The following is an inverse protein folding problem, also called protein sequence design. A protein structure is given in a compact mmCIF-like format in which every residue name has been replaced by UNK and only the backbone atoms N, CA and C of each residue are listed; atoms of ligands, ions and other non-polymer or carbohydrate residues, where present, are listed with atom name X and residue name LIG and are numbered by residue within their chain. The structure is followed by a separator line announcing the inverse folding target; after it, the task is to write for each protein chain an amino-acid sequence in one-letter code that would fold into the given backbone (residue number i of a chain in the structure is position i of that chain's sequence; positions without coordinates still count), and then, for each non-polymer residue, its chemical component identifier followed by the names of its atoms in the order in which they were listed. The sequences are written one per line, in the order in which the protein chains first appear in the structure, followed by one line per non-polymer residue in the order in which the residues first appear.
data_IF_937728032256
#
_entry.id   IF_937728032256
#
_cell.length_a   1.000
_cell.length_b   1.000
_cell.length_c   1.000
_cell.angle_alpha   90.00
_cell.angle_beta   90.00
_cell.angle_gamma   90.00
#
_symmetry.space_group_name_H-M   'P 1'
#
loop_
_entity.id
_entity.type
_entity.pdbx_description
1 polymer ?
#
# COMPACT_ATOMS: atom_id res chain seq x y z
N UNK A 1 -8.90 9.63 5.37
CA UNK A 1 -7.61 9.66 4.44
C UNK A 1 -8.55 9.92 2.52
N UNK A 2 -7.48 10.78 2.07
CA UNK A 2 -8.07 10.83 0.65
C UNK A 2 -7.02 10.20 -0.36
N UNK A 3 -7.46 9.91 -1.34
CA UNK A 3 -6.96 9.15 -2.64
C UNK A 3 -7.41 9.81 -3.80
N UNK A 4 -6.15 10.10 -4.57
CA UNK A 4 -6.31 10.39 -5.99
C UNK A 4 -5.91 9.37 -6.63
N UNK A 5 -6.47 8.55 -8.28
CA UNK A 5 -6.27 7.67 -8.54
C UNK A 5 -6.13 8.25 -10.16
N UNK A 6 -4.73 8.39 -10.69
CA UNK A 6 -4.72 9.01 -12.48
C UNK A 6 -4.80 7.69 -13.12
N UNK A 7 -5.65 7.61 -14.18
CA UNK A 7 -6.00 6.71 -15.05
C UNK A 7 -6.28 6.78 -16.67
N UNK A 8 -6.06 6.18 -17.14
CA UNK A 8 -6.83 6.18 -18.70
C UNK A 8 -8.11 5.17 -18.72
N UNK A 9 -9.17 4.65 -17.27
CA UNK A 9 -10.00 4.10 -17.41
C UNK A 9 -10.23 4.25 -16.21
N UNK A 10 -11.32 5.39 -15.99
CA UNK A 10 -11.84 5.37 -14.30
C UNK A 10 -12.89 4.43 -14.00
N UNK A 11 -13.58 3.98 -15.12
CA UNK A 11 -14.79 2.97 -14.58
C UNK A 11 -14.61 1.77 -14.24
N UNK A 12 -13.18 1.60 -14.10
CA UNK A 12 -12.15 -0.08 -13.46
C UNK A 12 -12.28 0.55 -11.85
N UNK A 13 -12.65 1.52 -11.37
CA UNK A 13 -12.56 1.83 -10.08
C UNK A 13 -14.35 1.88 -9.35
N UNK A 14 -15.35 1.60 -10.36
CA UNK A 14 -16.61 1.60 -9.69
C UNK A 14 -16.98 0.48 -8.77
N UNK A 15 -15.78 -1.01 -8.51
CA UNK A 15 -15.62 -1.34 -7.69
C UNK A 15 -15.70 -1.04 -6.33
N UNK A 16 -15.00 0.41 -6.14
CA UNK A 16 -14.82 1.50 -5.13
C UNK A 16 -16.08 1.61 -4.09
N UNK A 17 -17.87 1.37 -4.91
CA UNK A 17 -18.55 1.57 -4.20
C UNK A 17 -19.53 0.59 -3.79
N UNK A 18 -19.04 -0.52 -3.61
CA UNK A 18 -19.89 -1.91 -3.35
C UNK A 18 -19.40 -2.04 -1.74
N UNK A 19 -19.57 -2.80 -1.01
CA UNK A 19 -18.82 -3.48 -0.13
C UNK A 19 -18.58 -2.21 1.04
N UNK A 20 -17.43 -3.04 1.72
CA UNK A 20 -16.77 -2.29 2.75
C UNK A 20 -16.00 -1.08 2.33
N UNK A 21 -15.60 -0.97 0.80
CA UNK A 21 -15.43 0.45 0.82
C UNK A 21 -15.59 1.40 0.52
N UNK A 22 -17.21 1.18 -0.20
CA UNK A 22 -18.30 1.45 -0.85
C UNK A 22 -18.89 2.45 0.70
N UNK A 23 -18.98 1.70 1.66
CA UNK A 23 -19.38 1.90 3.17
C UNK A 23 -18.42 3.23 3.61
N UNK A 24 -17.15 2.92 3.95
CA UNK A 24 -16.36 3.89 3.74
C UNK A 24 -15.79 5.52 3.17
N UNK A 25 -16.58 5.06 1.93
CA UNK A 25 -16.34 6.46 0.85
C UNK A 25 -18.25 7.19 1.84
N UNK A 26 -19.01 6.25 1.75
CA UNK A 26 -20.32 6.67 2.23
C UNK A 26 -20.58 7.80 3.75
N UNK A 27 -19.25 7.12 4.47
CA UNK A 27 -19.14 7.26 5.99
C UNK A 27 -18.05 8.47 6.09
N UNK A 28 -17.38 8.89 4.72
CA UNK A 28 -16.31 9.69 4.99
C UNK A 28 -14.85 9.45 5.51
N UNK A 29 -15.04 8.40 5.72
CA UNK A 29 -13.74 7.38 6.33
C UNK A 29 -12.63 7.41 4.92
N UNK A 30 -12.75 7.61 3.61
CA UNK A 30 -12.15 7.59 2.67
C UNK A 30 -12.63 8.12 1.54
N UNK A 31 -11.55 9.49 1.00
CA UNK A 31 -12.14 10.28 0.01
C UNK A 31 -11.72 9.71 -1.18
N UNK A 32 -12.54 9.52 -2.26
CA UNK A 32 -11.60 9.05 -3.73
C UNK A 32 -11.84 9.36 -4.78
N UNK A 33 -11.03 10.44 -5.34
CA UNK A 33 -10.97 10.78 -6.60
C UNK A 33 -10.30 10.02 -7.57
N UNK A 34 -10.88 10.05 -8.48
CA UNK A 34 -10.58 9.42 -10.14
C UNK A 34 -10.73 10.41 -11.20
N UNK A 35 -9.55 10.23 -11.82
CA UNK A 35 -8.88 11.23 -12.53
C UNK A 35 -8.98 10.78 -13.83
N UNK A 36 -9.08 11.19 -15.36
CA UNK A 36 -9.02 10.50 -16.26
C UNK A 36 -7.69 11.42 -16.83
N UNK A 37 -6.45 10.63 -17.09
CA UNK A 37 -5.14 11.46 -17.41
C UNK A 37 -5.60 11.90 -18.67
N UNK A 38 -6.65 11.35 -19.81
CA UNK A 38 -6.53 12.09 -21.08
C UNK A 38 -7.55 13.80 -21.16
N UNK A 39 -7.39 13.93 -19.43
CA UNK A 39 -8.09 15.68 -19.69
C UNK A 39 -6.52 16.67 -19.57
N UNK A 40 -5.34 15.94 -19.11
CA UNK A 40 -4.63 16.80 -19.27
C UNK A 40 -3.61 16.71 -20.58
N UNK A 41 -4.54 16.51 -21.91
CA UNK A 41 -3.69 16.30 -23.42
C UNK A 41 -4.23 17.47 -23.88
N UNK A 42 -3.60 17.86 -24.91
CA UNK A 42 -3.91 19.26 -25.84
C UNK A 42 -4.12 19.35 -26.73
N UNK A 43 -3.62 17.73 -27.27
CA UNK A 43 -4.35 17.32 -29.01
C UNK A 43 -5.64 16.65 -28.95
N UNK A 44 -6.17 16.66 -30.04
CA UNK A 44 -7.77 16.27 -30.44
C UNK A 44 -8.42 14.90 -30.06
N UNK A 45 -6.54 14.25 -29.96
CA UNK A 45 -7.12 12.76 -30.14
C UNK A 45 -6.86 12.13 -28.55
N UNK A 46 -6.67 13.56 -28.05
CA UNK A 46 -6.47 13.16 -26.41
C UNK A 46 -5.51 12.11 -26.20
N UNK A 47 -4.03 12.34 -26.97
CA UNK A 47 -3.49 11.48 -27.04
C UNK A 47 -2.45 11.39 -25.91
N UNK A 48 -1.97 9.94 -25.34
CA UNK A 48 -1.75 9.96 -23.84
C UNK A 48 -0.55 9.25 -23.67
N UNK A 49 0.45 8.22 -24.93
CA UNK A 49 1.30 7.13 -25.44
C UNK A 49 2.08 7.94 -26.68
N UNK A 50 3.02 6.95 -26.85
CA UNK A 50 4.14 7.27 -28.22
C UNK A 50 5.10 6.41 -28.10
N UNK A 51 5.65 5.94 -28.92
CA UNK A 51 6.43 4.81 -29.58
C UNK A 51 7.47 4.87 -28.74
N UNK A 52 8.18 4.26 -28.12
CA UNK A 52 9.36 4.34 -26.93
C UNK A 52 10.63 4.79 -28.01
N UNK A 53 11.30 5.48 -27.51
CA UNK A 53 13.12 5.75 -27.88
C UNK A 53 13.76 4.70 -27.64
N UNK A 54 14.44 4.52 -28.83
CA UNK A 54 15.00 3.17 -28.85
C UNK A 54 14.71 2.08 -29.42
N UNK A 55 13.50 1.86 -29.98
CA UNK A 55 12.34 1.51 -31.25
C UNK A 55 12.46 0.35 -29.71
N UNK A 56 11.33 -0.82 -30.78
CA UNK A 56 10.61 -2.12 -30.27
C UNK A 56 9.40 -1.81 -30.34
N UNK A 57 8.70 -3.02 -30.04
CA UNK A 57 7.16 -3.49 -30.18
C UNK A 57 6.42 -2.19 -28.81
N UNK A 58 5.13 -1.63 -29.05
CA UNK A 58 4.42 -1.08 -27.72
C UNK A 58 4.52 0.54 -27.60
N UNK A 59 3.87 1.11 -26.59
CA UNK A 59 4.00 2.45 -26.72
C UNK A 59 4.31 2.60 -24.88
N UNK A 60 5.21 3.64 -24.47
CA UNK A 60 5.25 4.28 -23.71
C UNK A 60 4.14 5.59 -23.07
N UNK A 61 3.46 5.49 -22.15
CA UNK A 61 2.63 6.81 -21.74
C UNK A 61 3.95 8.11 -21.72
N UNK A 62 3.14 9.07 -22.06
CA UNK A 62 3.72 10.43 -22.02
C UNK A 62 4.03 11.43 -21.04
N UNK A 63 5.12 11.94 -21.06
CA UNK A 63 5.70 12.68 -19.47
C UNK A 63 4.50 13.52 -19.44
N UNK A 64 3.95 14.73 -20.28
CA UNK A 64 3.63 15.95 -20.98
C UNK A 64 2.11 15.72 -19.89
N UNK A 65 1.39 14.56 -20.16
CA UNK A 65 -0.38 14.59 -19.48
C UNK A 65 0.03 14.37 -17.69
N UNK A 66 0.97 13.11 -17.94
CA UNK A 66 1.41 13.09 -16.15
C UNK A 66 1.97 14.30 -15.68
N UNK A 67 2.69 14.82 -16.08
CA UNK A 67 3.16 16.16 -15.13
C UNK A 67 2.14 17.40 -14.91
N UNK A 68 1.93 17.54 -16.03
CA UNK A 68 0.23 18.53 -16.15
C UNK A 68 -0.66 17.78 -14.69
N UNK A 69 -1.24 16.45 -14.92
CA UNK A 69 -2.01 16.26 -13.68
C UNK A 69 -1.80 16.02 -12.40
N UNK A 70 -0.17 15.87 -12.13
CA UNK A 70 0.38 15.92 -11.31
C UNK A 70 0.36 17.03 -10.66
N UNK A 71 0.65 18.45 -11.43
CA UNK A 71 0.64 19.82 -10.87
C UNK A 71 -0.74 20.29 -9.94
N UNK A 72 -1.70 19.54 -11.37
CA UNK A 72 -3.09 20.03 -10.84
C UNK A 72 -3.87 19.18 -9.31
N UNK A 73 -3.07 18.62 -9.39
CA UNK A 73 -3.78 17.40 -8.49
C UNK A 73 -2.72 18.05 -7.15
N UNK A 74 -1.66 18.15 -7.13
CA UNK A 74 -0.38 18.60 -6.26
C UNK A 74 -0.15 19.86 -6.53
N UNK A 75 -0.90 21.06 -6.36
CA UNK A 75 -0.13 22.37 -6.47
C UNK A 75 0.51 22.73 -5.58
N UNK A 76 1.61 23.02 -6.28
CA UNK A 76 3.26 23.41 -5.31
C UNK A 76 2.79 24.56 -4.36
N UNK A 77 3.42 24.33 -3.32
CA UNK A 77 3.28 25.37 -1.86
C UNK A 77 2.96 26.96 -2.47
N UNK A 78 1.88 27.32 -1.82
CA UNK A 78 1.97 28.89 -2.45
C UNK A 78 2.96 29.66 -2.11
N UNK A 79 3.83 30.18 -2.90
CA UNK A 79 5.03 30.94 -2.58
C UNK A 79 5.31 32.10 -1.64
N UNK A 80 5.82 31.72 -0.37
CA UNK A 80 5.81 32.44 0.67
C UNK A 80 5.81 34.06 0.35
N UNK A 81 4.69 34.28 0.60
CA UNK A 81 4.42 35.78 0.82
C UNK A 81 5.82 36.56 1.22
N UNK A 82 6.60 37.43 0.27
CA UNK A 82 7.71 38.25 1.13
C UNK A 82 7.18 39.31 2.36
N UNK A 83 7.91 38.85 3.32
CA UNK A 83 7.40 39.45 4.82
C UNK A 83 8.36 40.52 4.90
N UNK A 84 7.20 41.46 4.14
CA UNK A 84 7.62 43.09 3.27
C UNK A 84 8.02 43.26 4.79
N UNK A 85 9.76 43.95 5.44
CA UNK A 85 9.24 44.76 6.74
C UNK A 85 8.88 45.52 6.08
N UNK A 86 8.04 45.95 7.30
CA UNK A 86 7.09 47.06 7.41
C UNK A 86 5.99 47.04 7.32
N UNK A 87 4.76 45.63 7.89
CA UNK A 87 3.72 45.75 7.73
C UNK A 87 3.60 45.68 9.83
N UNK A 88 3.21 47.15 10.42
CA UNK A 88 2.90 46.68 11.77
C UNK A 88 1.73 45.84 11.77
N UNK A 89 2.46 45.16 13.39
CA UNK A 89 1.26 44.11 13.84
C UNK A 89 0.22 44.71 13.57
N UNK A 90 -0.78 44.07 12.85
CA UNK A 90 -2.86 44.10 13.49
C UNK A 90 -2.78 44.03 15.47
N UNK A 91 -2.90 45.23 15.47
CA UNK A 91 -3.16 45.05 17.01
C UNK A 91 -4.16 44.52 17.44
N UNK A 92 -4.37 43.13 18.13
CA UNK A 92 -5.49 42.70 18.64
C UNK A 92 -5.98 43.68 19.74
N UNK A 93 -7.10 44.14 19.39
CA UNK A 93 -7.86 45.27 20.43
C UNK A 93 -8.11 44.30 21.73
N UNK A 94 -7.46 43.96 22.75
CA UNK A 94 -7.48 43.32 23.99
C UNK A 94 -8.45 44.26 24.69
N UNK A 95 -10.00 43.40 25.08
CA UNK A 95 -10.35 44.01 26.65
C UNK A 95 -9.67 44.33 27.44
N UNK A 96 -9.91 45.40 28.24
CA UNK A 96 -8.88 46.11 29.63
C UNK A 96 -9.14 45.26 30.81
N UNK A 97 -8.29 45.39 31.89
CA UNK A 97 -7.99 45.42 32.71
C UNK A 97 -9.10 45.07 33.86
N UNK A 98 -8.53 43.89 35.01
CA UNK A 98 -8.80 44.26 36.42
C UNK A 98 -7.90 43.50 37.28
N UNK A 99 -6.70 44.41 37.61
CA UNK A 99 -5.94 44.40 39.22
C UNK A 99 -5.73 43.27 39.80
N UNK A 100 -4.41 43.01 40.37
CA UNK A 100 -4.51 42.25 41.49
C UNK A 100 -2.75 42.42 41.67
N UNK A 101 -2.05 42.78 42.21
CA UNK A 101 -0.93 41.95 42.56
C UNK A 101 -0.44 41.62 44.01
N UNK A 102 1.02 40.71 43.61
CA UNK A 102 2.07 41.00 45.01
C UNK A 102 3.49 39.74 44.06
N UNK A 103 4.74 40.83 45.08
CA UNK A 103 6.30 40.65 44.42
C UNK A 103 5.94 38.90 45.19
N UNK A 104 7.48 38.18 44.59
CA UNK A 104 8.92 38.82 44.77
C UNK A 104 9.72 37.89 44.51
N UNK A 105 10.90 38.54 44.21
CA UNK A 105 12.33 38.50 44.06
C UNK A 105 12.74 37.00 43.59
N UNK A 106 14.16 37.15 42.40
CA UNK A 106 15.51 37.16 43.12
C UNK A 106 15.84 36.09 42.77
N UNK A 107 17.39 35.35 42.39
CA UNK A 107 18.58 36.41 41.84
C UNK A 107 19.90 35.29 41.20
N UNK A 108 20.28 35.95 40.38
CA UNK A 108 21.94 35.33 40.41
C UNK A 108 22.09 33.74 39.71
N UNK A 109 22.79 33.19 39.00
CA UNK A 109 24.51 34.17 38.34
C UNK A 109 25.00 33.40 37.63
N UNK A 110 25.30 33.83 36.21
CA UNK A 110 26.94 33.05 36.07
C UNK A 110 28.30 33.13 36.44
N UNK A 111 28.87 32.12 35.66
CA UNK A 111 30.14 32.19 34.37
C UNK A 111 30.79 30.87 34.65
N UNK A 112 31.18 30.78 33.20
CA UNK A 112 31.66 29.73 32.89
C UNK A 112 33.47 30.68 32.94
N UNK A 113 34.45 30.10 32.23
CA UNK A 113 34.78 29.16 31.05
C UNK A 113 36.11 28.29 31.03
N UNK A 114 36.18 27.70 29.71
CA UNK A 114 37.15 27.57 28.99
C UNK A 114 38.46 26.11 28.63
N UNK A 115 38.55 25.62 27.27
CA UNK A 115 39.35 25.16 27.18
C UNK A 115 39.17 23.93 26.05
N UNK A 116 39.28 24.17 24.89
CA UNK A 116 40.66 24.61 23.97
C UNK A 116 40.70 22.90 23.04
N UNK A 117 40.92 22.65 21.60
CA UNK A 117 41.03 22.02 20.63
C UNK A 117 43.12 22.51 20.68
N UNK A 118 43.27 21.34 19.97
CA UNK A 118 43.53 21.45 18.22
C UNK A 118 43.94 19.83 17.89
N UNK A 119 43.69 19.95 16.15
CA UNK A 119 44.49 19.22 15.47
C UNK A 119 45.54 19.12 15.31
N UNK A 120 46.88 18.56 14.35
CA UNK A 120 46.00 18.63 12.91
C UNK A 120 46.70 17.48 12.48
N UNK A 121 46.48 16.83 11.30
CA UNK A 121 47.32 16.53 9.36
C UNK A 121 47.51 14.94 9.82
N UNK A 122 47.76 13.88 8.46
CA UNK A 122 47.80 14.44 7.42
C UNK A 122 47.77 12.68 6.11
N UNK A 123 47.13 12.92 5.29
CA UNK A 123 47.34 11.69 4.24
C UNK A 123 49.15 11.80 3.31
N UNK A 124 49.27 10.90 2.51
CA UNK A 124 48.69 9.83 1.59
C UNK A 124 49.33 8.80 1.06
N UNK A 125 48.84 7.97 -0.16
CA UNK A 125 49.65 7.46 -1.06
C UNK A 125 48.34 6.15 -1.53
N UNK A 126 47.88 5.85 -2.68
CA UNK A 126 48.49 5.56 -3.97
C UNK A 126 49.22 3.84 -4.31
N UNK A 127 48.34 3.48 -5.43
CA UNK A 127 48.40 2.53 -6.45
C UNK A 127 48.96 1.27 -6.46
N UNK A 128 48.15 0.49 -6.84
CA UNK A 128 48.32 -0.42 -7.80
C UNK A 128 47.30 -2.12 -8.37
N UNK A 129 46.92 -2.23 -9.45
CA UNK A 129 46.44 -3.26 -10.26
C UNK A 129 47.65 -3.86 -10.85
N UNK A 130 47.83 -5.17 -11.42
CA UNK A 130 47.03 -5.47 -12.94
C UNK A 130 46.83 -6.97 -12.89
N UNK A 131 45.75 -6.78 -13.88
CA UNK A 131 45.92 -7.98 -14.93
C UNK A 131 44.92 -9.12 -14.61
N UNK A 132 44.64 -9.66 -15.33
CA UNK A 132 44.91 -9.81 -16.98
C UNK A 132 43.33 -10.96 -17.49
N UNK A 133 43.22 -10.39 -18.86
CA UNK A 133 42.65 -11.02 -20.26
C UNK A 133 41.60 -12.41 -20.26
N UNK A 134 40.68 -12.30 -21.27
CA UNK A 134 40.21 -13.29 -21.72
C UNK A 134 38.91 -13.64 -22.78
N UNK A 135 38.97 -12.84 -23.97
CA UNK A 135 38.86 -13.27 -24.83
C UNK A 135 36.92 -12.99 -25.27
N UNK A 136 36.49 -12.77 -25.94
CA UNK A 136 35.34 -12.91 -27.04
C UNK A 136 36.20 -13.35 -28.29
N UNK A 137 35.50 -13.61 -29.42
CA UNK A 137 34.23 -13.42 -29.80
C UNK A 137 32.78 -14.65 -30.31
N UNK A 138 31.70 -14.64 -30.76
CA UNK A 138 31.18 -15.41 -32.33
C UNK A 138 29.73 -15.35 -32.00
N UNK A 139 29.59 -14.52 -33.22
CA UNK A 139 27.97 -14.26 -33.56
C UNK A 139 27.73 -15.07 -34.54
N UNK A 140 26.40 -15.91 -33.92
CA UNK A 140 25.43 -16.35 -35.27
C UNK A 140 23.54 -16.96 -34.98
N UNK A 141 23.13 -15.78 -35.65
CA UNK A 141 21.78 -16.67 -36.53
C UNK A 141 21.01 -17.09 -35.70
N UNK A 142 19.40 -16.33 -35.49
CA UNK A 142 17.96 -16.95 -35.57
C UNK A 142 18.01 -17.48 -36.81
N UNK A 143 16.74 -18.69 -36.45
CA UNK A 143 15.56 -18.71 -37.25
C UNK A 143 14.57 -18.36 -36.75
N UNK A 144 13.31 -17.82 -37.38
CA UNK A 144 12.14 -17.91 -37.52
C UNK A 144 11.32 -19.01 -37.35
N UNK A 145 10.45 -19.34 -37.03
CA UNK A 145 9.20 -20.18 -37.90
C UNK A 145 7.62 -19.87 -36.79
N UNK A 146 7.09 -19.22 -37.60
CA UNK A 146 5.60 -18.92 -37.17
C UNK A 146 4.75 -20.94 -37.11
N UNK A 147 4.01 -21.24 -36.41
CA UNK A 147 2.76 -21.73 -36.87
C UNK A 147 1.68 -21.32 -35.77
N UNK A 148 0.36 -20.55 -36.32
CA UNK A 148 -0.96 -20.80 -35.58
C UNK A 148 -1.76 -22.12 -35.29
N UNK A 149 -1.63 -22.48 -34.42
CA UNK A 149 -2.90 -23.26 -34.22
C UNK A 149 -3.79 -23.29 -32.94
N UNK A 150 -5.22 -22.93 -33.76
CA UNK A 150 -6.87 -22.56 -32.58
C UNK A 150 -6.64 -23.95 -32.01
N UNK A 151 -6.74 -24.04 -31.07
CA UNK A 151 -8.13 -25.49 -30.40
C UNK A 151 -9.51 -24.53 -29.73
N UNK A 152 -10.63 -25.04 -30.36
CA UNK A 152 -11.88 -25.10 -30.10
C UNK A 152 -11.87 -24.96 -28.77
N UNK A 153 -12.83 -24.50 -28.21
CA UNK A 153 -13.75 -24.67 -27.08
C UNK A 153 -15.09 -25.77 -27.76
N UNK A 154 -14.76 -26.85 -27.04
CA UNK A 154 -16.40 -27.30 -26.73
C UNK A 154 -17.04 -27.23 -25.50
N UNK A 155 -18.04 -26.88 -25.77
CA UNK A 155 -19.13 -27.02 -24.67
C UNK A 155 -19.30 -28.29 -23.95
N UNK A 156 -19.87 -28.87 -23.02
CA UNK A 156 -20.51 -29.85 -23.12
C UNK A 156 -21.92 -29.30 -21.80
N UNK A 157 -23.13 -29.91 -21.77
CA UNK A 157 -24.01 -29.11 -21.45
C UNK A 157 -24.49 -29.26 -19.87
N UNK A 158 -25.35 -28.28 -19.50
CA UNK A 158 -25.53 -28.02 -17.95
C UNK A 158 -27.04 -28.47 -18.05
N UNK A 159 -27.73 -29.42 -16.39
CA UNK A 159 -28.89 -29.77 -16.52
C UNK A 159 -29.28 -28.43 -15.96
N UNK A 160 -30.77 -28.50 -15.95
CA UNK A 160 -32.19 -28.58 -15.09
C UNK A 160 -32.06 -26.47 -14.53
N UNK A 161 -33.12 -26.50 -15.41
CA UNK A 161 -33.96 -24.75 -14.48
C UNK A 161 -35.07 -25.27 -13.48
N UNK A 162 -34.58 -24.45 -12.44
CA UNK A 162 -35.20 -24.53 -11.42
C UNK A 162 -36.02 -23.43 -11.46
N UNK A 163 -37.64 -23.23 -11.64
CA UNK A 163 -38.32 -22.02 -11.44
C UNK A 163 -38.28 -21.25 -9.98
N UNK A 164 -37.80 -20.03 -10.06
CA UNK A 164 -38.39 -19.00 -8.67
C UNK A 164 -38.75 -18.10 -9.23
N UNK A 165 -40.35 -18.19 -8.36
CA UNK A 165 -41.17 -17.02 -8.97
C UNK A 165 -40.86 -15.60 -7.86
N UNK A 166 -41.03 -14.31 -9.06
CA UNK A 166 -40.63 -13.31 -8.41
C UNK A 166 -41.73 -12.97 -7.49
N UNK A 167 -41.02 -11.60 -6.66
CA UNK A 167 -42.17 -11.27 -5.87
C UNK A 167 -41.67 -9.90 -6.09
N UNK A 168 -43.11 -8.88 -5.71
CA UNK A 168 -43.25 -7.75 -6.56
C UNK A 168 -42.29 -6.26 -6.42
N UNK A 169 -42.11 -5.60 -7.58
CA UNK A 169 -42.61 -3.80 -7.74
C UNK A 169 -42.24 -3.60 -6.25
N UNK A 170 -40.49 -2.89 -6.40
CA UNK A 170 -40.81 -1.45 -5.50
C UNK A 170 -40.10 0.20 -7.14
N UNK A 171 -41.14 0.68 -6.53
CA UNK A 171 -41.46 1.35 -7.57
C UNK A 171 -40.22 2.29 -7.83
N UNK A 172 -39.65 2.97 -9.17
CA UNK A 172 -38.47 3.58 -9.79
C UNK A 172 -38.82 4.96 -8.95
N UNK A 173 -37.24 5.59 -9.03
CA UNK A 173 -36.76 6.56 -8.82
C UNK A 173 -36.06 7.14 -9.78
N UNK A 174 -36.04 7.97 -10.38
CA UNK A 174 -34.92 8.90 -11.06
C UNK A 174 -33.73 8.46 -10.52
N UNK A 175 -31.95 8.68 -10.85
CA UNK A 175 -31.11 9.01 -9.90
C UNK A 175 -30.77 10.37 -10.41
N UNK A 176 -30.91 11.20 -9.22
CA UNK A 176 -30.93 12.62 -8.45
C UNK A 176 -28.80 12.50 -8.50
N UNK A 177 -28.56 13.74 -8.88
CA UNK A 177 -27.59 14.19 -9.47
C UNK A 177 -26.97 13.35 -7.41
N UNK A 178 -25.79 13.00 -7.64
CA UNK A 178 -24.97 12.64 -6.41
C UNK A 178 -24.47 13.95 -6.41
N UNK A 179 -24.86 14.72 -5.19
CA UNK A 179 -24.35 15.96 -5.17
C UNK A 179 -22.97 15.67 -4.28
N UNK A 180 -22.33 15.54 -4.78
CA UNK A 180 -20.76 15.28 -3.86
C UNK A 180 -20.81 16.03 -2.45
N UNK A 181 -20.57 15.03 -1.54
CA UNK A 181 -20.20 15.12 -0.67
C UNK A 181 -19.11 16.51 0.10
N UNK A 182 -19.51 17.53 0.60
CA UNK A 182 -18.70 18.25 1.17
C UNK A 182 -17.15 17.86 1.34
N UNK A 183 -16.07 18.09 0.62
CA UNK A 183 -14.92 17.75 0.81
C UNK A 183 -14.39 18.35 2.35
N UNK A 184 -13.79 17.19 2.82
CA UNK A 184 -12.73 18.35 3.88
C UNK A 184 -12.03 19.02 3.45
N UNK A 185 -11.76 20.50 4.08
CA UNK A 185 -11.27 21.47 3.50
C UNK A 185 -9.62 20.86 3.57
N UNK A 186 -8.72 20.97 2.47
CA UNK A 186 -7.62 20.44 2.64
C UNK A 186 -6.31 21.17 3.44
N UNK A 187 -5.29 20.42 4.70
CA UNK A 187 -4.89 21.04 5.32
C UNK A 187 -3.80 21.23 4.47
N UNK A 188 -3.68 22.99 4.88
CA UNK A 188 -2.72 23.70 4.25
C UNK A 188 -0.90 23.11 4.12
N UNK A 189 0.00 22.62 3.03
CA UNK A 189 1.10 22.14 3.89
C UNK A 189 1.55 20.43 3.93
N UNK A 190 0.11 20.21 3.29
CA UNK A 190 0.54 18.22 3.25
C UNK A 190 0.49 17.74 1.88
N UNK A 191 2.18 17.30 1.80
CA UNK A 191 2.48 16.67 1.04
C UNK A 191 1.62 15.30 0.80
N UNK A 192 1.77 14.59 -0.49
CA UNK A 192 0.79 13.35 -0.63
C UNK A 192 2.41 12.43 -1.09
N UNK A 193 1.80 10.90 -0.95
CA UNK A 193 2.96 10.07 -1.26
C UNK A 193 1.83 9.68 -2.80
N UNK A 194 3.08 9.13 -3.51
CA UNK A 194 2.87 8.98 -4.96
C UNK A 194 2.99 7.60 -4.98
N UNK A 195 1.92 6.95 -5.75
CA UNK A 195 2.41 5.06 -5.44
C UNK A 195 2.17 5.17 -6.95
N UNK A 196 3.02 4.45 -7.43
CA UNK A 196 3.47 4.01 -8.82
C UNK A 196 3.38 2.33 -9.34
N UNK A 197 1.96 1.36 -9.62
CA UNK A 197 2.18 0.36 -9.61
C UNK A 197 3.15 -0.62 -10.87
N UNK A 198 3.88 -0.74 -10.08
CA UNK A 198 4.88 -1.98 -11.42
C UNK A 198 5.76 -2.60 -11.04
N UNK A 199 5.89 -3.65 -12.28
CA UNK A 199 6.20 -5.19 -11.69
C UNK A 199 7.85 -5.08 -11.36
N UNK A 200 8.27 -3.82 -12.05
CA UNK A 200 9.84 -3.72 -11.53
C UNK A 200 10.04 -3.28 -9.76
N UNK A 201 9.07 -2.79 -9.29
CA UNK A 201 8.63 -2.03 -8.04
C UNK A 201 8.86 -3.44 -6.86
N UNK A 202 9.47 -2.71 -5.21
CA UNK A 202 9.56 -3.45 -4.25
C UNK A 202 7.68 -4.16 -3.93
N UNK A 203 8.12 -5.86 -3.79
CA UNK A 203 6.37 -5.89 -3.31
C UNK A 203 5.69 -5.32 -2.52
N UNK A 204 4.33 -5.48 -2.63
CA UNK A 204 3.72 -4.80 -1.67
C UNK A 204 3.40 -5.81 -0.59
N UNK A 205 3.51 -5.39 0.70
CA UNK A 205 3.50 -6.09 1.76
C UNK A 205 2.40 -5.59 2.71
N UNK A 206 1.91 -6.58 3.71
CA UNK A 206 0.69 -5.98 4.61
C UNK A 206 1.40 -5.06 5.76
N UNK A 207 2.71 -4.65 5.90
CA UNK A 207 3.38 -3.70 6.44
C UNK A 207 3.13 -2.22 5.69
N UNK A 208 3.38 -2.37 4.08
CA UNK A 208 3.25 -1.24 3.06
C UNK A 208 1.63 -0.76 3.51
N UNK A 209 0.62 -1.83 3.84
CA UNK A 209 -1.21 -1.33 3.71
C UNK A 209 -1.23 -0.77 4.67
N UNK A 210 0.03 -1.01 6.10
CA UNK A 210 -0.36 -0.30 7.15
C UNK A 210 0.31 0.94 7.58
N UNK A 211 1.63 0.94 6.69
CA UNK A 211 2.00 2.51 6.49
C UNK A 211 1.17 3.07 5.53
N UNK A 212 0.88 2.79 4.64
CA UNK A 212 -0.24 3.50 3.61
C UNK A 212 -1.24 4.19 4.01
N UNK A 213 -2.21 3.17 5.61
CA UNK A 213 -2.93 3.41 6.33
C UNK A 213 -2.83 4.52 6.46
N UNK A 214 -1.62 5.02 7.15
CA UNK A 214 -1.02 6.05 8.18
C UNK A 214 -0.97 7.58 7.51
N UNK A 215 -1.00 7.55 5.81
CA UNK A 215 -0.74 8.42 5.38
C UNK A 215 -2.24 9.30 5.06
N UNK A 216 -2.10 10.59 5.12
CA UNK A 216 -3.54 11.48 5.04
C UNK A 216 -4.21 11.18 3.65
N UNK A 217 -3.29 11.40 2.66
CA UNK A 217 -3.36 11.65 1.54
C UNK A 217 -1.99 10.73 0.34
N UNK A 218 -2.88 9.72 -0.34
CA UNK A 218 -2.03 8.97 -1.31
C UNK A 218 -2.70 9.40 -2.29
N UNK A 219 -1.62 9.22 -3.56
CA UNK A 219 -1.71 9.51 -5.38
C UNK A 219 -1.17 8.18 -5.97
N UNK A 220 -1.92 7.57 -6.47
CA UNK A 220 -1.98 6.41 -7.68
C UNK A 220 -1.44 6.88 -9.19
N UNK A 221 -0.43 6.60 -9.61
CA UNK A 221 -0.48 6.49 -10.83
C UNK A 221 -0.37 5.39 -11.51
N UNK A 222 -1.63 5.09 -12.46
CA UNK A 222 -1.88 4.04 -13.13
C UNK A 222 -1.21 3.40 -14.31
N UNK A 223 -0.38 2.80 -14.77
CA UNK A 223 0.83 2.14 -15.81
C UNK A 223 -0.37 1.93 -16.72
N UNK A 224 -0.08 2.05 -17.90
CA UNK A 224 -0.56 1.10 -19.16
C UNK A 224 0.60 1.26 -20.05
N UNK A 225 -0.03 0.03 -21.24
CA UNK A 225 1.33 -0.55 -22.43
C UNK A 225 2.53 -0.84 -21.78
N UNK A 226 3.67 -0.50 -22.24
CA UNK A 226 4.70 -0.44 -21.58
C UNK A 226 5.13 -0.07 -20.38
N UNK A 227 4.41 0.67 -20.13
CA UNK A 227 4.69 2.10 -18.30
C UNK A 227 4.84 3.18 -18.62
N UNK A 228 4.94 3.88 -17.78
CA UNK A 228 4.94 5.22 -17.67
C UNK A 228 6.52 6.23 -18.01
N UNK A 229 6.72 6.34 -18.76
CA UNK A 229 8.12 7.58 -18.94
C UNK A 229 8.96 7.50 -17.73
N UNK A 230 9.89 6.82 -17.26
CA UNK A 230 10.76 6.73 -16.39
C UNK A 230 11.21 8.50 -15.58
N UNK A 231 11.14 9.45 -16.71
CA UNK A 231 11.33 10.86 -16.14
C UNK A 231 10.13 11.79 -15.01
N UNK A 232 8.90 10.73 -15.37
CA UNK A 232 7.96 11.18 -14.48
C UNK A 232 8.01 10.65 -13.21
N UNK A 233 9.13 9.94 -12.86
CA UNK A 233 8.99 9.31 -11.63
C UNK A 233 9.94 9.98 -11.05
N UNK A 234 11.11 9.98 -11.76
CA UNK A 234 12.14 10.84 -11.40
C UNK A 234 11.77 12.66 -11.07
N UNK A 235 10.83 13.00 -11.75
CA UNK A 235 10.68 14.82 -11.04
C UNK A 235 9.48 14.50 -10.31
N UNK A 236 8.83 13.21 -9.62
CA UNK A 236 7.91 13.60 -8.99
C UNK A 236 8.61 13.02 -7.44
N UNK A 237 9.64 12.83 -7.24
CA UNK A 237 11.01 12.38 -6.53
C UNK A 237 11.30 13.79 -5.73
N UNK A 238 11.40 14.58 -6.53
CA UNK A 238 12.20 16.17 -6.44
C UNK A 238 11.17 16.91 -5.11
N UNK A 239 9.53 16.54 -5.31
CA UNK A 239 8.72 17.14 -4.26
C UNK A 239 7.71 16.25 -3.69
N UNK A 240 7.83 15.18 -3.60
CA UNK A 240 7.04 14.52 -2.93
C UNK A 240 7.70 12.66 -2.64
N UNK A 241 7.37 12.21 -1.83
CA UNK A 241 7.86 10.88 -1.60
C UNK A 241 7.18 9.94 -2.86
N UNK A 242 7.64 8.91 -3.73
CA UNK A 242 7.11 7.96 -4.59
C UNK A 242 7.89 6.49 -4.41
N UNK A 243 6.62 5.73 -3.97
CA UNK A 243 6.88 4.54 -3.92
C UNK A 243 6.81 3.43 -5.54
N UNK A 244 7.22 3.47 -5.97
CA UNK A 244 6.80 2.14 -6.63
C UNK A 244 7.16 0.28 -6.45
N UNK A 245 5.86 -0.09 -6.59
CA UNK A 245 5.12 -1.23 -5.94
C UNK A 245 4.38 -1.96 -6.54
N UNK A 246 5.53 -3.29 -6.58
CA UNK A 246 4.75 -4.67 -7.03
C UNK A 246 4.12 -5.39 -6.86
N UNK A 247 2.54 -6.16 -7.43
CA UNK A 247 1.65 -6.69 -6.10
C UNK A 247 2.48 -8.74 -6.56
N UNK A 248 4.01 -8.57 -7.21
CA UNK A 248 4.55 -10.06 -6.96
C UNK A 248 5.01 -9.97 -8.74
N UNK A 249 5.81 -10.77 -8.89
CA UNK A 249 6.47 -11.96 -10.05
C UNK A 249 5.56 -12.34 -10.72
N UNK A 250 4.52 -11.36 -11.90
CA UNK A 250 3.82 -11.62 -12.74
C UNK A 250 3.65 -10.11 -13.12
N UNK A 251 2.69 -10.23 -14.25
CA UNK A 251 2.47 -8.98 -15.48
C UNK A 251 1.10 -8.66 -15.70
N UNK A 252 0.58 -7.92 -15.71
CA UNK A 252 -0.96 -7.17 -15.91
C UNK A 252 -1.06 -6.16 -16.61
N UNK A 253 -2.38 -6.07 -17.48
CA UNK A 253 -2.66 -5.24 -18.61
C UNK A 253 -2.61 -3.74 -18.18
N UNK A 254 -2.02 -3.23 -16.93
CA UNK A 254 -2.38 -2.18 -16.39
C UNK A 254 -2.29 -1.57 -14.53
N UNK A 255 -2.10 -0.94 -14.10
CA UNK A 255 -1.85 -0.85 -12.81
C UNK A 255 -3.40 -0.47 -11.98
N UNK A 256 -4.56 -0.46 -12.85
CA UNK A 256 -5.78 -0.23 -12.14
C UNK A 256 -6.34 -1.43 -11.02
N UNK A 257 -6.26 -2.92 -11.30
CA UNK A 257 -6.29 -3.79 -10.56
C UNK A 257 -5.28 -3.85 -9.33
N UNK A 258 -3.70 -3.25 -9.89
CA UNK A 258 -3.10 -3.32 -8.66
C UNK A 258 -3.79 -1.97 -7.54
N UNK A 259 -4.51 -1.16 -8.16
CA UNK A 259 -4.41 0.28 -6.88
C UNK A 259 -5.77 -0.31 -6.39
N UNK A 260 -6.25 -0.90 -6.96
CA UNK A 260 -7.87 -1.95 -5.75
C UNK A 260 -7.30 -2.73 -5.17
N UNK A 261 -6.36 -3.36 -5.54
CA UNK A 261 -5.89 -4.30 -4.64
C UNK A 261 -5.39 -3.63 -3.37
N UNK A 262 -4.63 -2.76 -3.81
CA UNK A 262 -3.84 -1.50 -3.03
C UNK A 262 -4.62 -1.04 -1.98
N UNK A 263 -6.07 -0.16 -2.70
CA UNK A 263 -6.71 0.41 -2.08
C UNK A 263 -7.88 -0.30 -0.67
N UNK A 264 -7.70 -1.74 -1.13
CA UNK A 264 -8.76 -2.51 -0.58
C UNK A 264 -7.39 -2.83 0.91
N UNK A 265 -6.68 -3.59 1.03
CA UNK A 265 -5.74 -3.75 1.84
C UNK A 265 -4.69 -2.25 3.10
N UNK A 266 -5.07 -1.43 1.95
CA UNK A 266 -5.42 -0.24 2.52
C UNK A 266 -6.29 0.67 3.70
N UNK A 267 -7.72 0.44 2.77
CA UNK A 267 -8.83 1.27 3.40
C UNK A 267 -9.52 0.07 4.35
N UNK A 268 -9.18 -0.89 4.35
CA UNK A 268 -9.78 -1.94 5.76
C UNK A 268 -8.92 -1.90 7.26
N UNK A 269 -7.65 -1.17 7.05
CA UNK A 269 -7.01 -0.86 8.26
C UNK A 269 -7.33 0.29 8.71
N UNK A 270 -8.09 1.65 8.19
CA UNK A 270 -8.62 2.68 8.45
C UNK A 270 -9.57 2.58 9.42
N UNK A 271 -9.70 3.40 11.04
CA UNK A 271 -10.38 3.58 11.94
C UNK A 271 -11.88 3.62 11.12
N UNK A 272 -12.42 2.44 11.84
CA UNK A 272 -14.14 2.89 11.81
C UNK A 272 -14.25 2.09 10.37
N UNK A 273 -14.07 1.67 9.58
CA UNK A 273 -13.96 0.82 8.37
C UNK A 273 -14.24 -0.40 8.88
N UNK A 274 -13.52 -1.30 9.38
CA UNK A 274 -14.19 -2.60 10.05
C UNK A 274 -14.90 -2.47 11.19
N UNK A 275 -16.12 -3.72 11.43
CA UNK A 275 -16.71 -3.16 12.48
C UNK A 275 -16.21 -3.85 13.95
N UNK A 276 -15.42 -4.75 14.06
CA UNK A 276 -14.59 -5.20 14.89
C UNK A 276 -12.57 -5.12 14.79
N UNK A 277 -12.43 -4.14 15.75
CA UNK A 277 -10.79 -3.68 15.42
C UNK A 277 -9.80 -4.99 15.87
N UNK A 278 -10.52 -5.63 16.85
CA UNK A 278 -9.95 -6.95 17.12
C UNK A 278 -9.79 -7.94 16.02
N UNK A 279 -10.65 -7.95 15.06
CA UNK A 279 -10.28 -9.06 13.85
C UNK A 279 -9.00 -8.35 13.31
N UNK A 280 -8.84 -7.62 13.15
CA UNK A 280 -7.24 -7.16 12.23
C UNK A 280 -6.24 -7.90 12.94
N UNK A 281 -6.42 -7.78 13.88
CA UNK A 281 -4.91 -8.36 14.73
C UNK A 281 -4.53 -9.62 14.46
N UNK A 282 -5.86 -10.23 14.09
CA UNK A 282 -5.70 -12.03 14.09
C UNK A 282 -6.19 -12.55 12.45
N UNK A 283 -5.51 -11.38 12.23
CA UNK A 283 -5.40 -11.38 10.73
C UNK A 283 -4.32 -12.83 10.23
N UNK A 284 -4.17 -13.07 8.81
CA UNK A 284 -2.64 -13.41 8.46
C UNK A 284 -2.15 -12.05 7.93
N UNK A 285 -0.65 -12.48 8.72
CA UNK A 285 0.44 -11.11 8.51
C UNK A 285 0.06 -9.81 9.24
N UNK A 286 -0.78 -9.75 10.30
CA UNK A 286 -1.17 -8.48 10.88
C UNK A 286 0.00 -8.33 11.60
N UNK A 287 0.63 -7.03 12.50
CA UNK A 287 1.68 -6.51 13.09
C UNK A 287 1.21 -7.02 14.57
N UNK A 288 2.81 -7.74 14.90
CA UNK A 288 2.90 -8.39 16.41
C UNK A 288 2.59 -9.59 16.10
N UNK A 289 2.05 -10.82 17.03
CA UNK A 289 2.30 -12.27 17.19
C UNK A 289 1.49 -12.83 16.06
N UNK A 290 1.18 -12.37 14.77
CA UNK A 290 0.65 -12.80 13.35
C UNK A 290 1.57 -12.27 12.15
N UNK A 291 2.73 -11.77 12.10
CA UNK A 291 3.13 -10.76 11.22
C UNK A 291 4.10 -11.93 10.46
N UNK A 292 4.60 -13.10 10.48
CA UNK A 292 4.65 -13.65 9.76
C UNK A 292 4.10 -15.66 10.01
N UNK A 293 2.84 -15.01 10.13
CA UNK A 293 2.01 -16.36 10.65
C UNK A 293 1.05 -16.26 9.70
N UNK A 294 0.15 -17.61 8.87
CA UNK A 294 -1.21 -17.42 8.59
C UNK A 294 -2.25 -17.56 9.65
N UNK A 295 -3.34 -16.98 9.36
CA UNK A 295 -4.07 -17.68 9.68
C UNK A 295 -4.65 -18.83 10.16
N UNK A 296 -5.06 -19.94 11.01
CA UNK A 296 -5.55 -20.92 11.20
C UNK A 296 -7.16 -21.44 10.18
N UNK A 297 -7.29 -22.51 10.63
CA UNK A 297 -8.42 -22.67 10.38
C UNK A 297 -9.87 -22.37 10.72
N UNK A 298 -11.00 -21.53 10.06
CA UNK A 298 -12.42 -20.76 11.14
C UNK A 298 -13.41 -22.06 10.62
N UNK A 299 -14.06 -22.38 11.72
CA UNK A 299 -15.56 -22.30 11.39
C UNK A 299 -16.75 -21.87 12.21
N UNK A 300 -17.78 -21.70 11.26
CA UNK A 300 -18.81 -21.76 11.77
C UNK A 300 -20.00 -22.80 11.47
N UNK A 301 -21.66 -22.03 11.90
CA UNK A 301 -22.41 -23.03 12.39
C UNK A 301 -22.95 -23.83 11.19
N UNK A 302 -23.44 -25.33 10.81
CA UNK A 302 -23.28 -25.84 12.00
C UNK A 302 -22.29 -26.62 12.51
N UNK A 303 -22.47 -27.20 13.75
CA UNK A 303 -21.71 -27.60 14.70
C UNK A 303 -20.83 -29.04 14.16
N UNK A 304 -21.74 -29.73 12.65
CA UNK A 304 -21.58 -30.67 12.16
C UNK A 304 -21.80 -30.64 10.55
N UNK A 305 -21.08 -30.65 9.75
CA UNK A 305 -21.14 -30.87 8.27
C UNK A 305 -20.74 -32.52 7.83
N UNK A 306 -21.75 -32.99 7.13
CA UNK A 306 -21.51 -34.50 6.15
C UNK A 306 -20.39 -34.98 7.46
N UNK A 307 -20.75 -35.42 8.52
CA UNK A 307 -20.31 -36.34 9.47
C UNK A 307 -18.40 -35.13 10.11
N UNK A 308 -18.23 -34.28 9.45
CA UNK A 308 -17.21 -33.14 10.01
C UNK A 308 -17.63 -32.76 11.17
N UNK A 309 -17.04 -32.54 12.45
CA UNK A 309 -17.39 -31.68 13.42
C UNK A 309 -16.58 -30.87 13.36
N UNK A 310 -17.10 -29.18 14.04
CA UNK A 310 -15.95 -28.74 14.49
C UNK A 310 -15.04 -28.85 15.93
N UNK A 311 -13.95 -28.83 15.85
CA UNK A 311 -13.32 -29.14 16.80
C UNK A 311 -14.01 -28.59 18.42
N UNK A 312 -13.78 -29.56 19.65
CA UNK A 312 -14.52 -29.36 20.55
C UNK A 312 -13.90 -27.98 21.43
N UNK A 313 -12.67 -27.89 21.50
CA UNK A 313 -12.14 -26.69 21.93
C UNK A 313 -12.72 -25.09 21.69
N UNK A 314 -13.28 -25.40 20.40
CA UNK A 314 -14.31 -24.09 19.39
C UNK A 314 -15.90 -23.89 20.13
N UNK A 315 -16.06 -25.58 20.93
CA UNK A 315 -17.45 -25.77 21.77
C UNK A 315 -17.36 -25.13 23.21
N UNK A 316 -16.35 -25.00 23.49
CA UNK A 316 -15.94 -24.71 24.89
C UNK A 316 -15.94 -23.94 25.66
N UNK A 317 -16.29 -22.77 25.05
CA UNK A 317 -16.24 -21.42 25.92
C UNK A 317 -15.29 -20.74 26.71
N UNK A 318 -14.25 -21.65 27.09
CA UNK A 318 -13.60 -21.76 27.17
C UNK A 318 -11.58 -20.50 26.35
N UNK A 319 -12.01 -18.72 26.43
CA UNK A 319 -11.20 -18.11 25.65
C UNK A 319 -9.75 -18.36 25.87
N UNK A 320 -9.33 -19.10 26.76
CA UNK A 320 -7.90 -18.98 26.45
C UNK A 320 -7.38 -20.08 25.88
N UNK A 321 -8.35 -21.06 25.95
CA UNK A 321 -7.79 -22.60 25.11
C UNK A 321 -8.01 -22.71 23.96
N UNK A 322 -9.40 -21.59 23.62
CA UNK A 322 -9.41 -21.08 22.12
C UNK A 322 -8.19 -20.46 21.31
N UNK A 323 -7.72 -19.05 22.27
CA UNK A 323 -6.64 -18.41 21.84
C UNK A 323 -5.18 -19.48 21.41
N UNK A 324 -4.89 -20.29 22.30
CA UNK A 324 -4.58 -21.45 22.64
C UNK A 324 -3.96 -22.49 20.77
N UNK A 325 -5.22 -22.59 21.24
CA UNK A 325 -5.69 -23.56 19.82
C UNK A 325 -5.77 -22.90 18.62
N UNK A 326 -5.91 -21.58 18.46
CA UNK A 326 -5.80 -20.72 17.07
C UNK A 326 -4.66 -20.49 17.00
N UNK A 327 -3.53 -20.16 17.70
CA UNK A 327 -2.08 -20.10 17.96
C UNK A 327 -1.42 -21.18 17.41
N UNK A 328 -2.03 -22.24 18.51
CA UNK A 328 -1.47 -23.55 17.75
C UNK A 328 -1.33 -23.78 15.94
N UNK A 329 -2.64 -23.72 15.76
CA UNK A 329 -3.31 -23.97 13.85
C UNK A 329 -2.35 -23.12 12.92
N UNK A 330 -2.40 -21.78 13.38
CA UNK A 330 -1.53 -20.83 12.82
C UNK A 330 -0.47 -21.20 12.47
N UNK A 331 0.47 -21.88 14.07
CA UNK A 331 1.58 -22.54 13.58
C UNK A 331 1.79 -23.47 12.58
N UNK A 332 1.71 -24.68 12.64
CA UNK A 332 0.65 -25.97 11.71
C UNK A 332 0.64 -25.23 10.57
N UNK A 333 -0.54 -24.49 10.25
CA UNK A 333 -0.75 -24.00 8.46
C UNK A 333 0.59 -23.09 7.75
N UNK A 334 1.19 -22.39 8.66
CA UNK A 334 2.32 -22.06 8.48
C UNK A 334 3.51 -22.36 8.25
N UNK A 335 4.27 -23.62 9.09
CA UNK A 335 4.82 -24.65 8.84
C UNK A 335 4.36 -25.34 7.26
N UNK A 336 2.90 -25.96 7.33
CA UNK A 336 2.48 -26.84 5.69
C UNK A 336 3.18 -25.93 4.58
N UNK A 337 2.34 -24.75 5.04
CA UNK A 337 2.25 -23.76 3.25
C UNK A 337 2.79 -22.87 2.99
N UNK A 338 3.67 -21.93 3.92
CA UNK A 338 4.60 -21.01 3.70
C UNK A 338 5.68 -21.26 4.96
N UNK A 339 6.40 -22.00 4.70
CA UNK A 339 7.37 -22.46 5.58
C UNK A 339 8.81 -21.28 6.26
N UNK A 340 8.92 -20.72 4.76
CA UNK A 340 9.80 -19.73 4.65
C UNK A 340 9.50 -18.41 5.54
N UNK A 341 8.39 -18.53 5.98
CA UNK A 341 7.88 -17.51 6.70
C UNK A 341 8.32 -17.56 8.27
N UNK A 342 8.32 -18.75 8.74
CA UNK A 342 8.94 -19.36 10.09
C UNK A 342 10.37 -19.30 10.40
N UNK A 343 11.01 -19.11 9.21
CA UNK A 343 12.70 -18.43 9.40
C UNK A 343 13.19 -17.51 9.75
N UNK A 344 11.30 -16.38 9.84
CA UNK A 344 11.65 -14.89 9.84
C UNK A 344 10.96 -14.71 11.55
N UNK A 345 10.48 -15.53 12.20
CA UNK A 345 9.92 -15.81 13.75
C UNK A 345 11.04 -15.51 14.92
N UNK A 346 10.97 -14.54 14.92
CA UNK A 346 12.08 -14.18 16.31
C UNK A 346 11.87 -15.39 17.96
N UNK A 347 12.95 -16.37 17.49
CA UNK A 347 12.67 -17.29 18.83
C UNK A 347 12.35 -16.92 20.21
N UNK A 348 12.55 -15.41 20.45
CA UNK A 348 12.71 -15.19 21.85
C UNK A 348 10.74 -14.87 22.35
N UNK A 349 10.17 -14.35 21.23
CA UNK A 349 8.47 -14.57 21.01
C UNK A 349 7.79 -16.03 21.22
N UNK A 350 8.64 -17.22 20.69
CA UNK A 350 8.20 -18.34 20.67
C UNK A 350 8.10 -18.82 22.23
N UNK A 351 6.86 -19.43 22.82
CA UNK A 351 6.55 -20.22 23.90
C UNK A 351 7.35 -21.83 23.82
N UNK A 352 7.06 -22.22 24.95
CA UNK A 352 7.53 -23.61 25.12
C UNK A 352 6.67 -24.42 24.10
N UNK A 353 4.75 -23.98 23.90
CA UNK A 353 4.37 -24.75 23.18
C UNK A 353 4.43 -24.29 21.97
N UNK A 354 4.37 -23.34 21.48
CA UNK A 354 4.62 -22.67 20.18
C UNK A 354 6.15 -23.88 19.90
N UNK A 355 7.30 -23.54 20.19
CA UNK A 355 8.54 -24.81 19.75
C UNK A 355 7.86 -26.03 19.44
N UNK A 356 7.11 -26.84 20.86
CA UNK A 356 6.55 -27.63 20.42
C UNK A 356 5.76 -28.51 19.06
N UNK A 357 4.97 -27.29 19.23
CA UNK A 357 4.18 -27.42 17.81
C UNK A 357 5.31 -27.37 16.12
N UNK A 358 5.52 -26.52 16.48
CA UNK A 358 7.09 -26.33 15.69
C UNK A 358 7.51 -27.28 15.30
N UNK A 359 7.93 -28.18 16.33
CA UNK A 359 8.55 -29.40 16.44
C UNK A 359 8.06 -30.50 15.83
N UNK A 360 6.40 -30.24 16.45
CA UNK A 360 5.48 -31.51 15.83
C UNK A 360 5.42 -31.59 14.13
N UNK A 361 5.23 -29.93 13.68
CA UNK A 361 5.30 -29.90 12.63
C UNK A 361 6.29 -29.95 11.81
N UNK A 362 8.04 -30.56 12.05
CA UNK A 362 8.29 -30.73 11.36
C UNK A 362 9.67 -29.54 11.10
N UNK A 363 9.80 -28.58 12.01
CA UNK A 363 10.28 -27.47 12.08
C UNK A 363 10.90 -26.65 13.27
N UNK A 364 11.91 -27.17 13.70
CA UNK A 364 12.71 -27.11 14.92
C UNK A 364 13.36 -25.31 14.89
N UNK A 365 12.56 -25.01 16.37
CA UNK A 365 13.65 -23.76 16.18
C UNK A 365 14.56 -23.29 17.12
N UNK A 366 15.09 -24.42 17.63
CA UNK A 366 16.25 -24.60 18.51
C UNK A 366 17.71 -24.78 17.46
N UNK A 367 18.68 -23.69 17.71
CA UNK A 367 20.36 -23.88 17.31
C UNK A 367 20.93 -25.47 17.71
N UNK A 368 20.07 -26.33 17.89
CA UNK A 368 20.48 -27.50 18.22
C UNK A 368 19.96 -28.92 16.87
N UNK A 369 21.24 -28.21 16.04
CA UNK A 369 21.21 -29.47 14.57
C UNK A 369 21.91 -28.75 13.85
N UNK A 370 23.19 -28.55 14.07
CA UNK A 370 24.57 -27.87 13.26
C UNK A 370 25.70 -28.84 14.22
N UNK A 371 25.21 -29.99 13.71
CA UNK A 371 26.66 -30.92 14.51
C UNK A 371 26.41 -32.20 15.01
N UNK A 372 26.21 -32.71 13.66
CA UNK A 372 26.56 -34.08 13.48
C UNK A 372 27.03 -34.60 12.27
#
# INVERSE_FOLDING_TARGET
MRLDIVTIFPEYFAALDISLMGKARRTGLLDVHVHDLRDWTTDRHRTVDDTPYGGGPGMVMKPGPWGEALDSIIPPPAPHEPNIPGTPPQTALSPGDSTGGSASSASSREPGPQGATPGPATSPGASQEPGARGGAPGAADSPSAASSGSVSSAALPGPGQGAVSPDPASSGGSPADDEAAPTAPRRAGTVPRLIIPTPSGRPFTQADAARYAAEPWLVFACGRYEGIDSRVAEEARTRMPVDEVSLGDFVLAGGEVAVLVMVEAIGRLLPGVLGNADSVADDSFAPGAMESLLEGPVYTKPPVWRERPVPDVLLSGHHGAIARWRRDEALRRTARHRPELLARLAPETLDKRDRAVLREAGFPVDGEDMAD
#
